data_IF_332594964778
#
_entry.id   IF_332594964778
#
_cell.length_a   1.000
_cell.length_b   1.000
_cell.length_c   1.000
_cell.angle_alpha   90.00
_cell.angle_beta   90.00
_cell.angle_gamma   90.00
#
_symmetry.space_group_name_H-M   'P 1'
#
loop_
_entity.id
_entity.type
_entity.pdbx_description
1 polymer ?
#
# COMPACT_ATOMS: atom_id res chain seq x y z
N UNK A 1 -36.86 1.11 33.30
CA UNK A 1 -35.62 1.26 33.65
C UNK A 1 -34.92 -0.33 33.42
N UNK A 2 -33.92 -0.58 33.13
CA UNK A 2 -32.62 -1.41 33.45
C UNK A 2 -31.85 -1.28 32.15
N UNK A 3 -31.25 -0.36 32.16
CA UNK A 3 -29.64 -0.32 30.87
C UNK A 3 -28.92 -1.27 31.61
N UNK A 4 -28.79 -2.23 30.56
CA UNK A 4 -27.66 -3.29 31.26
C UNK A 4 -26.13 -2.13 30.82
N UNK A 5 -25.97 -1.64 31.97
CA UNK A 5 -24.30 -1.04 31.62
C UNK A 5 -23.39 -2.32 31.21
N UNK A 6 -23.01 -2.73 30.20
CA UNK A 6 -21.60 -3.41 29.97
C UNK A 6 -20.70 -2.50 30.31
N UNK A 7 -19.78 -2.99 31.41
CA UNK A 7 -18.70 -2.57 31.59
C UNK A 7 -17.67 -2.50 30.80
N UNK A 8 -16.32 -1.32 30.39
CA UNK A 8 -15.68 -1.75 29.58
C UNK A 8 -14.73 -2.83 30.01
N UNK A 9 -15.13 -3.97 28.86
CA UNK A 9 -13.77 -4.74 29.16
C UNK A 9 -12.64 -4.48 29.50
N UNK A 10 -12.02 -4.92 29.97
CA UNK A 10 -10.44 -4.33 30.29
C UNK A 10 -9.58 -4.93 29.32
N UNK A 11 -8.92 -3.58 28.59
CA UNK A 11 -7.94 -3.86 27.50
C UNK A 11 -7.00 -5.24 27.56
N UNK A 12 -6.96 -5.76 26.72
CA UNK A 12 -6.38 -7.12 27.28
C UNK A 12 -4.70 -6.96 27.13
N UNK A 13 -4.01 -7.46 27.88
CA UNK A 13 -2.67 -7.80 28.55
C UNK A 13 -1.75 -7.63 27.12
N UNK A 14 -1.12 -6.77 26.80
CA UNK A 14 -0.13 -7.38 25.22
C UNK A 14 1.45 -7.65 25.74
N UNK A 15 1.48 -8.82 25.38
CA UNK A 15 2.79 -10.10 25.69
C UNK A 15 3.35 -8.83 24.00
N UNK A 16 5.12 -8.62 24.84
CA UNK A 16 5.98 -8.25 23.94
C UNK A 16 7.18 -9.71 23.99
N UNK A 17 7.32 -10.53 22.88
CA UNK A 17 7.84 -11.47 22.39
C UNK A 17 9.55 -11.28 21.82
N UNK A 18 10.32 -12.10 22.02
CA UNK A 18 11.67 -11.94 21.10
C UNK A 18 12.57 -12.87 21.10
N UNK A 19 12.83 -13.79 19.73
CA UNK A 19 13.14 -14.80 19.09
C UNK A 19 13.22 -15.71 18.02
N UNK A 20 13.11 -16.32 17.83
CA UNK A 20 13.16 -17.06 16.23
C UNK A 20 11.59 -16.93 16.01
N UNK A 21 11.64 -15.84 14.57
CA UNK A 21 10.41 -15.66 13.70
C UNK A 21 10.11 -16.80 12.64
N UNK A 22 9.03 -17.28 12.33
CA UNK A 22 9.24 -17.86 11.41
C UNK A 22 7.85 -17.43 10.51
N UNK A 23 8.53 -15.92 9.61
CA UNK A 23 7.31 -14.68 9.18
C UNK A 23 7.92 -14.59 8.19
N UNK A 24 7.26 -13.76 6.67
CA UNK A 24 8.07 -13.71 5.35
C UNK A 24 8.25 -12.10 5.64
N UNK A 25 9.64 -11.87 4.58
CA UNK A 25 9.83 -10.19 4.51
C UNK A 25 8.89 -9.10 3.47
N UNK A 26 8.92 -7.86 4.22
CA UNK A 26 8.45 -6.78 3.14
C UNK A 26 7.89 -6.91 1.63
N UNK A 27 9.38 -7.96 1.09
CA UNK A 27 9.03 -8.03 -0.31
C UNK A 27 8.02 -8.61 -1.06
N UNK A 28 7.74 -9.58 0.26
CA UNK A 28 6.10 -10.55 -0.32
C UNK A 28 5.06 -9.50 -0.62
N UNK A 29 4.98 -8.26 -0.58
CA UNK A 29 4.37 -6.93 -0.47
C UNK A 29 4.00 -7.21 -1.89
N UNK A 30 5.21 -6.94 -2.89
CA UNK A 30 5.13 -6.76 -4.19
C UNK A 30 3.85 -7.99 -4.89
N UNK A 31 4.03 -9.41 -4.42
CA UNK A 31 3.31 -10.49 -5.29
C UNK A 31 1.98 -9.68 -5.72
N UNK A 32 1.14 -9.40 -4.33
CA UNK A 32 -0.09 -8.19 -5.27
C UNK A 32 -0.29 -7.05 -5.32
N UNK A 33 1.09 -6.26 -4.71
CA UNK A 33 1.01 -4.90 -5.44
C UNK A 33 1.14 -4.82 -7.07
N UNK A 34 2.08 -5.75 -7.60
CA UNK A 34 2.51 -5.36 -8.92
C UNK A 34 1.39 -6.35 -10.05
N UNK A 35 0.42 -6.51 -9.44
CA UNK A 35 -1.31 -6.69 -10.13
C UNK A 35 -2.10 -5.81 -9.28
N UNK A 36 -1.87 -5.39 -8.38
CA UNK A 36 -3.19 -4.24 -8.49
C UNK A 36 -2.82 -2.54 -9.01
N UNK A 37 -1.14 -2.32 -8.76
CA UNK A 37 -0.66 -1.19 -9.57
C UNK A 37 -0.63 -1.69 -11.13
N UNK A 38 -1.17 -1.52 -12.29
CA UNK A 38 -1.05 -2.51 -13.09
C UNK A 38 0.54 -1.76 -14.27
N UNK A 39 0.66 -0.68 -14.08
CA UNK A 39 1.95 0.09 -15.02
C UNK A 39 2.94 0.38 -13.58
N UNK A 40 3.01 -0.38 -12.81
CA UNK A 40 3.97 -0.36 -11.96
C UNK A 40 4.84 -1.44 -11.93
N UNK A 41 6.48 -0.83 -11.86
CA UNK A 41 7.50 -2.11 -11.45
C UNK A 41 8.11 -2.39 -10.37
N UNK A 42 8.57 -3.44 -10.21
CA UNK A 42 9.24 -3.86 -8.44
C UNK A 42 10.43 -3.89 -8.78
N UNK A 43 11.58 -2.97 -8.94
CA UNK A 43 12.75 -4.15 -8.98
C UNK A 43 13.57 -4.01 -7.50
N UNK A 44 13.51 -4.80 -7.11
CA UNK A 44 14.46 -5.60 -5.56
C UNK A 44 16.60 -5.51 -5.91
N UNK A 45 16.59 -4.70 -5.11
CA UNK A 45 18.05 -4.33 -4.79
C UNK A 45 18.57 -5.51 -4.10
N UNK A 46 19.04 -6.42 -4.43
CA UNK A 46 19.25 -7.63 -3.49
C UNK A 46 20.00 -9.04 -3.87
N UNK A 47 20.09 -9.85 -3.20
CA UNK A 47 20.80 -11.29 -3.55
C UNK A 47 19.84 -12.46 -4.24
N UNK A 48 20.23 -13.90 -4.32
CA UNK A 48 19.56 -14.52 -5.51
C UNK A 48 18.77 -14.49 -4.28
N UNK A 49 18.81 -15.18 -2.97
CA UNK A 49 18.15 -15.26 -1.76
C UNK A 49 16.82 -14.27 -2.05
N UNK A 50 16.31 -13.12 -2.14
CA UNK A 50 15.43 -12.55 -2.45
C UNK A 50 14.85 -12.70 -3.87
N UNK A 51 15.47 -13.07 -4.90
CA UNK A 51 14.88 -13.51 -6.16
C UNK A 51 14.26 -15.09 -6.18
N UNK A 52 15.17 -15.76 -5.18
CA UNK A 52 14.28 -17.25 -4.96
C UNK A 52 13.02 -17.08 -3.91
N UNK A 53 13.31 -16.47 -3.07
CA UNK A 53 11.73 -15.72 -2.43
C UNK A 53 10.57 -15.33 -3.37
N UNK A 54 10.79 -14.37 -4.47
CA UNK A 54 10.06 -13.69 -4.99
C UNK A 54 9.24 -14.96 -6.16
N UNK A 55 10.11 -15.99 -6.47
CA UNK A 55 9.93 -16.61 -7.27
C UNK A 55 9.20 -18.05 -6.80
N UNK A 56 9.18 -18.13 -5.65
CA UNK A 56 8.75 -19.00 -4.79
C UNK A 56 7.23 -18.86 -4.09
N UNK A 57 7.15 -17.23 -3.96
CA UNK A 57 5.95 -16.81 -3.29
C UNK A 57 4.97 -16.49 -4.33
N UNK A 58 5.38 -16.34 -5.66
CA UNK A 58 4.48 -15.87 -6.90
C UNK A 58 4.01 -17.00 -7.57
N UNK A 59 4.68 -18.10 -7.38
CA UNK A 59 4.56 -19.81 -7.56
C UNK A 59 3.78 -19.45 -9.47
N UNK A 60 2.64 -19.99 -9.62
CA UNK A 60 2.67 -19.53 -11.22
C UNK A 60 2.85 -18.02 -11.61
N UNK A 61 2.30 -17.54 -10.69
CA UNK A 61 2.67 -16.14 -11.47
C UNK A 61 3.90 -15.53 -12.57
N UNK A 62 4.99 -16.17 -11.92
CA UNK A 62 6.24 -16.27 -12.71
C UNK A 62 6.36 -16.24 -14.07
N UNK A 63 5.82 -17.33 -14.44
CA UNK A 63 5.40 -17.20 -15.42
C UNK A 63 4.79 -16.48 -16.71
N UNK A 64 3.78 -15.46 -16.15
CA UNK A 64 2.77 -14.50 -16.30
C UNK A 64 3.32 -12.56 -16.52
N UNK A 65 4.31 -13.31 -17.35
CA UNK A 65 5.50 -11.68 -17.72
C UNK A 65 5.53 -10.91 -16.07
N UNK A 66 5.75 -10.95 -14.64
CA UNK A 66 5.14 -10.38 -13.96
C UNK A 66 6.40 -8.78 -13.88
N UNK A 67 5.42 -8.00 -13.43
CA UNK A 67 6.22 -6.52 -12.81
C UNK A 67 7.09 -6.43 -12.26
N UNK A 68 7.98 -7.53 -11.67
CA UNK A 68 8.82 -7.02 -10.75
C UNK A 68 10.25 -8.35 -11.30
N UNK A 69 11.05 -7.76 -10.68
CA UNK A 69 12.61 -8.40 -11.32
C UNK A 69 13.71 -7.75 -9.95
N UNK A 70 14.66 -8.44 -9.67
CA UNK A 70 15.93 -8.88 -8.75
C UNK A 70 16.90 -8.20 -9.22
N UNK A 71 17.36 -7.05 -9.12
CA UNK A 71 19.12 -6.93 -9.75
C UNK A 71 19.73 -7.10 -8.22
N UNK A 72 20.60 -8.12 -8.91
CA UNK A 72 21.37 -9.17 -8.08
C UNK A 72 22.58 -8.50 -7.66
N UNK A 73 23.16 -8.33 -6.55
CA UNK A 73 24.05 -8.01 -5.72
C UNK A 73 25.50 -9.08 -6.26
N UNK A 74 26.27 -8.51 -7.32
CA UNK A 74 27.62 -9.64 -7.38
C UNK A 74 28.78 -8.98 -6.29
N UNK A 75 29.97 -9.87 -6.65
CA UNK A 75 30.94 -9.57 -5.78
C UNK A 75 31.76 -8.28 -5.95
N UNK A 76 31.69 -8.10 -7.47
CA UNK A 76 31.96 -6.78 -8.05
C UNK A 76 31.25 -5.85 -7.14
N UNK A 77 30.31 -5.58 -6.61
CA UNK A 77 29.52 -4.35 -6.79
C UNK A 77 29.58 -4.20 -5.07
N UNK A 78 30.46 -5.33 -4.28
CA UNK A 78 30.97 -4.48 -3.04
C UNK A 78 32.09 -4.24 -2.84
N UNK A 79 33.08 -4.36 -4.02
CA UNK A 79 34.39 -3.52 -4.11
C UNK A 79 34.42 -1.94 -4.18
N UNK A 80 33.13 -1.76 -4.57
CA UNK A 80 33.28 -0.01 -4.30
C UNK A 80 31.65 0.59 -4.81
N UNK A 81 31.51 1.59 -4.11
CA UNK A 81 30.06 2.43 -3.91
C UNK A 81 29.43 3.16 -5.52
N UNK A 82 30.47 3.27 -6.19
CA UNK A 82 30.40 3.80 -7.66
C UNK A 82 30.12 3.40 -8.29
N UNK A 83 30.92 1.72 -8.43
CA UNK A 83 30.34 1.12 -9.44
C UNK A 83 29.19 0.53 -9.15
N UNK A 84 28.88 0.51 -8.02
CA UNK A 84 27.24 -0.13 -7.47
C UNK A 84 26.24 0.64 -8.25
N UNK A 85 26.18 2.24 -7.80
CA UNK A 85 25.19 2.97 -8.51
C UNK A 85 25.24 3.02 -9.73
N UNK A 86 26.63 3.19 -10.85
CA UNK A 86 26.42 2.83 -11.76
C UNK A 86 26.02 1.65 -12.62
N UNK A 87 26.08 0.71 -12.10
CA UNK A 87 25.54 -0.85 -12.34
C UNK A 87 23.85 -0.79 -11.82
N UNK A 88 23.28 0.13 -10.96
CA UNK A 88 22.07 -0.46 -10.73
C UNK A 88 21.09 0.89 -11.79
N UNK A 89 21.88 2.20 -12.08
CA UNK A 89 21.49 2.88 -13.28
C UNK A 89 21.70 2.20 -14.77
N UNK A 90 22.75 1.35 -15.04
CA UNK A 90 22.57 0.13 -16.21
C UNK A 90 21.33 -0.79 -15.89
N UNK A 91 21.25 -1.27 -15.41
CA UNK A 91 19.74 -2.32 -14.98
C UNK A 91 18.37 -1.49 -15.34
N UNK A 92 18.74 -0.63 -14.62
CA UNK A 92 17.01 0.12 -14.60
C UNK A 92 17.02 0.70 -16.06
N UNK A 93 18.22 1.80 -16.41
CA UNK A 93 17.96 2.12 -18.03
C UNK A 93 18.05 0.69 -19.20
N UNK A 94 18.28 -0.20 -18.76
CA UNK A 94 17.98 -1.38 -19.49
C UNK A 94 16.56 -2.15 -19.54
N UNK A 95 15.88 -1.90 -17.98
CA UNK A 95 14.51 -2.65 -17.43
C UNK A 95 13.89 -1.98 -18.50
N UNK A 96 13.62 -0.19 -18.10
CA UNK A 96 12.72 0.63 -18.76
C UNK A 96 12.73 0.73 -20.68
N UNK A 97 14.35 0.44 -21.27
CA UNK A 97 14.33 0.36 -22.86
C UNK A 97 13.33 -0.81 -22.74
N UNK A 98 13.17 -1.85 -22.04
CA UNK A 98 12.75 -3.24 -22.31
C UNK A 98 10.89 -3.02 -22.49
N UNK A 99 10.77 -2.44 -21.45
CA UNK A 99 9.69 -2.19 -20.50
C UNK A 99 9.17 -0.62 -21.04
N UNK A 100 8.62 0.11 -22.04
CA UNK A 100 8.07 1.68 -21.84
C UNK A 100 7.37 1.60 -21.66
N UNK A 101 5.77 0.84 -21.40
CA UNK A 101 4.64 0.26 -20.70
C UNK A 101 5.01 1.16 -18.86
N UNK A 102 5.87 1.06 -18.78
CA UNK A 102 6.34 1.35 -17.27
C UNK A 102 6.40 2.97 -17.14
N UNK A 103 5.06 3.18 -15.76
CA UNK A 103 4.60 4.35 -15.50
C UNK A 103 5.44 4.97 -13.83
N UNK A 104 5.11 3.48 -13.45
CA UNK A 104 6.01 3.79 -11.97
C UNK A 104 6.82 3.00 -11.80
N UNK A 105 8.15 3.17 -11.42
CA UNK A 105 9.57 2.23 -10.96
C UNK A 105 9.31 2.29 -9.36
N UNK A 106 9.34 1.15 -8.95
CA UNK A 106 9.56 0.89 -7.06
C UNK A 106 10.80 0.25 -7.21
N UNK A 107 12.47 1.17 -6.23
CA UNK A 107 13.37 0.38 -5.99
C UNK A 107 13.06 -0.11 -4.88
N UNK A 108 12.89 -1.36 -4.81
CA UNK A 108 13.06 -2.56 -3.28
C UNK A 108 14.31 -2.65 -3.06
N UNK A 109 14.47 -2.00 -1.07
CA UNK A 109 15.43 -2.24 -0.49
C UNK A 109 14.85 -3.70 -0.02
N UNK A 110 16.28 -4.35 0.23
CA UNK A 110 16.22 -5.63 0.89
C UNK A 110 17.52 -5.52 1.91
N UNK A 111 17.26 -7.39 2.38
CA UNK A 111 18.50 -7.23 3.86
C UNK A 111 19.86 -6.73 3.12
N UNK A 112 20.62 -7.46 1.99
CA UNK A 112 21.98 -7.07 1.37
C UNK A 112 22.30 -5.95 0.84
N UNK A 113 21.13 -4.64 0.52
CA UNK A 113 21.56 -3.34 0.01
C UNK A 113 21.27 -2.49 1.61
N UNK A 114 20.59 -2.45 2.34
CA UNK A 114 20.81 -2.04 3.20
C UNK A 114 21.91 -2.32 4.51
N UNK A 115 22.29 -3.53 4.58
CA UNK A 115 23.85 -3.84 5.10
C UNK A 115 24.84 -2.85 4.56
N UNK A 116 24.66 -2.98 3.23
CA UNK A 116 26.00 -2.39 2.38
C UNK A 116 25.46 -1.04 2.42
N UNK A 117 24.69 -0.28 3.17
CA UNK A 117 23.79 1.22 3.26
C UNK A 117 24.22 1.96 1.89
N UNK A 118 23.37 1.13 0.39
CA UNK A 118 23.06 1.60 -0.42
C UNK A 118 21.57 2.66 -0.39
N UNK A 119 21.70 3.68 -0.83
CA UNK A 119 20.87 4.90 -0.37
C UNK A 119 19.89 4.78 -1.94
N UNK A 120 19.04 3.80 -1.82
CA UNK A 120 18.01 4.01 -2.42
C UNK A 120 17.33 4.92 -3.26
N UNK A 121 17.20 5.93 -2.02
CA UNK A 121 16.63 7.01 -1.88
C UNK A 121 17.25 8.51 -3.00
N UNK A 122 18.53 8.46 -2.86
CA UNK A 122 19.31 8.99 -3.63
C UNK A 122 19.30 8.65 -5.24
N UNK A 123 19.16 7.12 -5.10
CA UNK A 123 19.16 6.64 -6.64
C UNK A 123 17.96 6.28 -7.11
N UNK A 124 16.96 6.78 -6.69
CA UNK A 124 15.57 6.89 -7.16
C UNK A 124 15.40 8.08 -7.78
N UNK A 125 15.37 9.67 -7.01
CA UNK A 125 15.68 10.72 -7.64
C UNK A 125 16.32 10.66 -8.40
N UNK A 126 17.83 10.87 -8.66
CA UNK A 126 18.52 10.49 -9.37
C UNK A 126 18.16 9.69 -10.77
N UNK A 127 17.67 8.70 -10.79
CA UNK A 127 16.91 8.03 -12.08
C UNK A 127 15.85 9.10 -12.12
N UNK A 128 15.09 9.24 -11.37
CA UNK A 128 13.94 9.67 -11.84
C UNK A 128 14.19 11.17 -13.01
N UNK A 129 15.42 12.16 -12.44
CA UNK A 129 15.29 13.42 -13.02
C UNK A 129 15.87 12.74 -14.39
N UNK A 130 16.93 11.61 -14.73
CA UNK A 130 17.72 10.45 -15.70
C UNK A 130 16.44 10.51 -16.20
N UNK A 131 15.65 9.96 -16.62
CA UNK A 131 14.16 9.69 -17.13
C UNK A 131 13.23 10.57 -17.53
N UNK A 132 13.09 12.15 -17.25
CA UNK A 132 12.24 13.11 -17.36
C UNK A 132 11.11 13.25 -16.50
N UNK A 133 11.03 11.98 -15.35
CA UNK A 133 9.94 11.85 -14.19
C UNK A 133 8.88 11.68 -15.27
N UNK A 134 9.21 10.13 -16.22
CA UNK A 134 8.37 9.03 -17.00
C UNK A 134 9.32 8.18 -17.38
N UNK A 135 9.30 6.92 -16.86
CA UNK A 135 8.49 6.66 -15.33
C UNK A 135 8.69 7.66 -14.28
N UNK A 136 7.93 7.81 -13.03
CA UNK A 136 8.12 8.45 -11.98
C UNK A 136 9.06 7.04 -10.86
N UNK A 137 10.02 7.36 -10.08
CA UNK A 137 11.32 6.22 -9.49
C UNK A 137 10.77 6.66 -8.48
N UNK A 138 10.48 6.20 -7.23
CA UNK A 138 10.25 5.66 -5.46
C UNK A 138 11.05 4.78 -5.07
N UNK A 139 11.56 4.74 -4.04
CA UNK A 139 11.95 3.85 -3.22
C UNK A 139 11.40 3.66 -1.88
N UNK A 140 11.55 2.30 -1.21
CA UNK A 140 11.02 1.77 -0.13
C UNK A 140 11.58 0.50 0.20
N UNK A 141 12.16 0.04 1.75
CA UNK A 141 12.38 -1.23 2.35
C UNK A 141 11.61 -2.32 2.30
N UNK A 142 11.98 -3.48 1.54
CA UNK A 142 11.28 -4.88 1.73
C UNK A 142 11.39 -5.52 2.19
N UNK A 143 12.54 -5.22 3.20
CA UNK A 143 13.96 -5.99 3.63
C UNK A 143 13.46 -6.40 5.36
N UNK A 144 13.98 -8.09 5.37
CA UNK A 144 13.27 -8.45 6.96
C UNK A 144 13.94 -8.28 7.70
N UNK A 145 15.00 -7.35 7.81
CA UNK A 145 15.62 -6.56 9.44
C UNK A 145 14.39 -5.43 9.76
N UNK A 146 13.61 -4.36 8.99
CA UNK A 146 12.75 -3.65 9.00
C UNK A 146 11.47 -3.88 8.47
N UNK A 147 10.75 -5.02 8.19
CA UNK A 147 9.35 -4.82 7.46
C UNK A 147 9.13 -6.68 7.23
N UNK A 148 7.65 -6.76 8.02
CA UNK A 148 7.20 -8.42 8.13
C UNK A 148 5.96 -8.15 6.84
N UNK A 149 6.11 -9.21 6.17
CA UNK A 149 4.87 -9.68 5.35
C UNK A 149 4.29 -8.19 4.96
N UNK A 150 3.30 -8.32 5.51
CA UNK A 150 2.07 -7.16 4.95
C UNK A 150 2.87 -5.86 5.00
N UNK A 151 3.78 -5.43 5.67
CA UNK A 151 4.62 -4.03 5.59
C UNK A 151 5.16 -3.75 4.92
N UNK A 152 5.43 -4.73 4.24
CA UNK A 152 6.25 -4.29 2.53
C UNK A 152 5.02 -3.27 1.74
N UNK A 153 3.86 -3.20 1.69
CA UNK A 153 2.91 -2.62 1.39
C UNK A 153 2.44 -1.46 2.23
N UNK A 154 2.50 -1.21 3.51
CA UNK A 154 2.76 -0.15 4.24
C UNK A 154 3.83 0.50 3.73
N UNK A 155 4.97 0.35 3.92
CA UNK A 155 6.23 1.00 3.31
C UNK A 155 6.45 1.39 1.66
N UNK A 156 5.40 0.55 0.60
CA UNK A 156 5.32 1.21 -0.46
C UNK A 156 3.92 2.18 -0.36
N UNK A 157 3.09 2.67 0.11
CA UNK A 157 2.28 3.70 0.06
C UNK A 157 3.10 4.23 0.44
N UNK A 158 3.48 4.29 1.88
CA UNK A 158 4.07 5.65 2.88
C UNK A 158 5.10 6.78 1.38
N UNK A 159 5.91 5.59 1.01
CA UNK A 159 6.94 6.31 -0.35
C UNK A 159 6.37 6.70 -1.34
N UNK A 160 4.70 6.61 -1.49
CA UNK A 160 4.16 7.00 -2.80
C UNK A 160 2.96 8.69 -2.13
N UNK A 161 2.57 8.52 -0.82
CA UNK A 161 1.80 9.85 -0.61
C UNK A 161 2.41 10.43 -0.67
N UNK A 162 4.14 11.02 -0.54
CA UNK A 162 4.65 12.56 -0.76
C UNK A 162 4.61 12.67 -1.99
N UNK A 163 4.41 11.89 -2.69
CA UNK A 163 4.06 12.40 -4.46
C UNK A 163 2.95 12.56 -5.02
N UNK A 164 1.71 12.12 -4.18
CA UNK A 164 0.14 12.30 -5.07
C UNK A 164 0.22 14.10 -5.29
N UNK A 165 -0.75 14.36 -5.90
CA UNK A 165 -1.10 15.44 -6.28
C UNK A 165 -2.05 15.75 -4.74
N UNK A 166 -1.65 17.27 -4.90
CA UNK A 166 -2.89 18.50 -3.82
C UNK A 166 -4.45 18.03 -4.27
N UNK A 167 -5.33 17.73 -3.27
CA UNK A 167 -6.19 17.55 -3.15
C UNK A 167 -7.27 19.18 -3.75
N UNK A 168 -8.06 19.19 -5.15
CA UNK A 168 -8.46 20.17 -5.72
C UNK A 168 -9.82 20.98 -4.45
N UNK A 169 -9.70 21.64 -4.02
CA UNK A 169 -10.66 22.74 -3.23
C UNK A 169 -11.14 22.31 -2.12
N UNK A 170 -12.09 22.76 -1.66
CA UNK A 170 -13.10 22.37 -0.27
C UNK A 170 -13.23 21.43 0.09
N UNK A 171 -13.91 20.79 -1.31
CA UNK A 171 -14.92 19.41 -1.18
C UNK A 171 -14.47 18.14 -0.66
N UNK A 172 -15.15 17.68 0.42
CA UNK A 172 -14.62 16.76 1.34
C UNK A 172 -14.54 15.57 0.32
N UNK A 173 -13.35 14.71 0.74
CA UNK A 173 -12.87 13.36 -0.04
C UNK A 173 -12.88 12.16 0.88
N UNK A 174 -13.69 11.01 0.39
CA UNK A 174 -13.18 9.82 1.01
C UNK A 174 -12.68 8.87 0.49
N UNK A 175 -10.77 8.58 1.04
CA UNK A 175 -9.84 8.31 0.66
C UNK A 175 -10.07 6.59 1.50
N UNK A 176 -9.84 5.38 0.85
CA UNK A 176 -10.15 4.42 1.10
C UNK A 176 -8.63 3.29 0.99
N UNK A 177 -7.89 3.49 2.07
CA UNK A 177 -6.20 3.16 2.03
C UNK A 177 -5.94 1.50 2.53
N UNK A 178 -5.20 1.17 1.47
CA UNK A 178 -5.56 -0.60 0.80
C UNK A 178 -5.72 -1.19 0.26
N UNK A 179 -4.76 -2.36 -0.08
CA UNK A 179 -4.82 -2.66 -1.43
C UNK A 179 -5.97 -3.85 -1.47
N UNK A 180 -6.99 -3.70 -2.51
CA UNK A 180 -8.27 -4.58 -2.40
C UNK A 180 -8.57 -5.29 -3.78
N UNK A 181 -8.74 -5.98 -3.60
CA UNK A 181 -9.56 -6.81 -5.18
C UNK A 181 -10.03 -6.12 -5.53
N UNK A 182 -10.54 -6.22 -7.35
CA UNK A 182 -11.11 -4.80 -7.92
C UNK A 182 -12.30 -5.12 -7.35
N UNK A 183 -13.17 -6.37 -7.02
CA UNK A 183 -14.57 -6.73 -7.25
C UNK A 183 -14.70 -5.90 -5.65
N UNK A 184 -14.05 -6.42 -4.62
CA UNK A 184 -14.62 -5.66 -3.29
C UNK A 184 -14.14 -4.20 -3.72
N UNK A 185 -13.24 -3.68 -4.17
CA UNK A 185 -13.08 -2.02 -4.43
C UNK A 185 -14.68 -2.14 -5.20
N UNK A 186 -14.99 -2.18 -6.17
CA UNK A 186 -15.99 -2.07 -7.07
C UNK A 186 -17.48 -2.19 -5.91
N UNK A 187 -17.46 -3.35 -5.21
CA UNK A 187 -18.66 -3.29 -4.00
C UNK A 187 -18.93 -2.18 -2.91
N UNK A 188 -17.77 -1.86 -2.85
CA UNK A 188 -17.65 -0.15 -2.06
C UNK A 188 -18.06 0.70 -2.71
N UNK A 189 -17.56 0.94 -3.69
CA UNK A 189 -17.94 1.70 -4.53
C UNK A 189 -19.52 1.67 -4.98
N UNK A 190 -20.47 1.05 -5.18
CA UNK A 190 -21.70 0.67 -5.05
C UNK A 190 -22.52 1.25 -3.88
N UNK A 191 -22.29 0.49 -3.06
CA UNK A 191 -22.26 1.19 -1.62
C UNK A 191 -21.63 2.45 -1.12
N UNK A 192 -21.18 3.13 -1.36
CA UNK A 192 -20.73 4.52 -0.79
C UNK A 192 -21.53 5.39 -2.08
N UNK A 193 -21.99 4.83 -3.21
CA UNK A 193 -22.87 5.76 -4.08
C UNK A 193 -24.21 5.59 -3.38
N UNK A 194 -24.51 4.74 -2.97
CA UNK A 194 -25.71 4.34 -2.27
C UNK A 194 -26.13 4.89 -1.26
N UNK A 195 -25.24 5.13 -0.39
CA UNK A 195 -25.12 6.07 0.88
C UNK A 195 -25.11 7.63 0.49
N UNK A 196 -24.62 8.17 -0.86
CA UNK A 196 -24.96 9.74 -1.07
C UNK A 196 -23.50 10.20 -1.16
N UNK A 197 -22.23 9.13 -0.88
CA UNK A 197 -20.94 9.81 -0.62
C UNK A 197 -20.34 10.23 -2.07
N UNK A 198 -20.45 11.23 -2.49
CA UNK A 198 -20.15 11.52 -4.20
C UNK A 198 -19.42 11.56 -4.79
N UNK A 199 -17.25 11.49 -3.93
CA UNK A 199 -15.87 11.25 -4.31
C UNK A 199 -15.67 10.68 -3.52
N UNK A 200 -15.40 8.62 -3.81
CA UNK A 200 -14.41 7.72 -3.15
C UNK A 200 -13.25 7.52 -3.45
N UNK A 201 -12.08 7.55 -3.28
CA UNK A 201 -11.03 7.18 -3.87
C UNK A 201 -10.51 6.11 -3.50
N UNK A 202 -9.52 5.45 -3.92
CA UNK A 202 -8.52 4.75 -3.35
C UNK A 202 -7.41 4.57 -3.21
N UNK A 203 -6.64 4.31 -2.23
CA UNK A 203 -4.73 4.47 -2.50
C UNK A 203 -4.67 2.74 -2.09
N UNK A 204 -3.70 2.28 -3.48
CA UNK A 204 -3.30 2.13 -4.43
C UNK A 204 -4.27 2.39 -5.30
N UNK A 205 -4.50 3.67 -6.13
CA UNK A 205 -5.21 3.40 -7.57
C UNK A 205 -4.54 1.81 -8.60
N UNK A 206 -5.96 1.77 -9.53
CA UNK A 206 -5.65 0.84 -10.47
C UNK A 206 -4.49 1.20 -11.01
N UNK A 207 -3.73 2.41 -11.53
CA UNK A 207 -2.75 2.95 -12.39
C UNK A 207 -2.17 3.82 -11.61
N UNK A 208 -0.81 4.36 -11.80
CA UNK A 208 -0.09 5.85 -11.66
C UNK A 208 -0.60 6.90 -11.99
N UNK A 209 -1.21 7.03 -13.40
CA UNK A 209 -2.20 7.98 -13.56
C UNK A 209 -3.32 8.21 -13.09
N UNK A 210 -3.90 7.50 -12.36
CA UNK A 210 -4.95 7.33 -12.02
C UNK A 210 -4.94 7.80 -10.02
N UNK A 211 -3.71 8.00 -9.58
CA UNK A 211 -3.22 7.99 -8.11
C UNK A 211 -4.20 9.33 -7.52
N UNK A 212 -4.54 9.34 -6.48
CA UNK A 212 -6.42 10.06 -5.95
C UNK A 212 -5.09 11.43 -5.01
N UNK A 213 -5.92 12.23 -5.05
CA UNK A 213 -5.07 13.81 -4.69
C UNK A 213 -5.81 13.93 -3.41
N UNK A 214 -3.89 14.11 -2.68
CA UNK A 214 -4.79 14.21 -0.91
C UNK A 214 -4.13 15.64 -0.12
N UNK A 215 -5.06 16.17 0.39
CA UNK A 215 -4.76 17.23 1.11
C UNK A 215 -5.76 17.68 2.49
N UNK A 216 -6.05 18.97 3.36
CA UNK A 216 -6.33 19.05 4.00
C UNK A 216 -8.32 18.58 4.27
N UNK A 217 -8.51 18.90 3.02
CA UNK A 217 -10.62 18.05 2.83
C UNK A 217 -10.30 16.65 2.94
N UNK A 218 -9.50 15.79 2.51
CA UNK A 218 -9.52 14.08 2.61
C UNK A 218 -9.38 13.79 3.54
N UNK A 219 -10.79 12.97 4.19
CA UNK A 219 -11.00 12.15 4.58
C UNK A 219 -10.87 10.79 4.08
N UNK A 220 -9.99 9.66 5.45
CA UNK A 220 -8.99 8.76 5.12
C UNK A 220 -9.74 8.02 6.08
N UNK A 221 -9.36 5.86 5.45
CA UNK A 221 -10.14 5.43 6.70
C UNK A 221 -9.18 4.19 5.68
N UNK A 222 -8.61 3.36 6.68
CA UNK A 222 -8.04 2.54 6.58
C UNK A 222 -8.70 0.96 6.27
N UNK A 223 -8.92 0.32 5.57
CA UNK A 223 -8.92 -0.98 4.72
C UNK A 223 -8.24 -2.13 5.37
N UNK A 224 -7.42 -2.08 5.75
CA UNK A 224 -6.19 -3.03 6.00
C UNK A 224 -5.34 -2.22 7.27
N UNK A 225 -4.87 -3.54 8.36
CA UNK A 225 -4.76 -2.92 9.85
C UNK A 225 -2.93 -2.35 9.82
N UNK A 226 -2.55 -2.51 8.83
CA UNK A 226 -0.59 -2.84 8.65
C UNK A 226 -0.82 -1.54 8.49
N UNK A 227 -1.36 -0.24 8.14
CA UNK A 227 -0.82 0.83 7.39
C UNK A 227 -0.20 2.06 8.36
N UNK A 228 -0.07 1.66 9.20
CA UNK A 228 0.45 2.77 9.70
C UNK A 228 1.63 3.55 9.91
N UNK A 229 2.39 3.16 8.86
CA UNK A 229 3.35 4.54 8.45
C UNK A 229 2.80 5.50 7.02
N UNK A 230 2.09 4.76 6.70
CA UNK A 230 1.17 5.13 5.65
C UNK A 230 -0.39 6.85 5.69
N UNK A 231 -0.52 6.00 7.00
CA UNK A 231 -1.50 6.97 8.23
C UNK A 231 -0.46 8.45 8.58
N UNK A 232 0.64 7.99 9.04
CA UNK A 232 1.68 8.76 9.24
C UNK A 232 1.78 10.26 8.23
N UNK A 233 2.26 9.46 6.72
CA UNK A 233 2.40 10.07 6.00
C UNK A 233 0.87 11.01 5.20
N UNK A 234 0.12 10.06 5.23
CA UNK A 234 -1.29 10.93 4.89
C UNK A 234 -1.71 12.59 6.12
N UNK A 235 -1.77 11.57 6.91
CA UNK A 235 -1.80 13.03 8.16
C UNK A 235 -0.96 14.12 7.74
N UNK A 236 0.49 13.57 7.42
CA UNK A 236 1.60 14.93 7.28
C UNK A 236 1.28 15.97 5.81
N UNK A 237 0.31 15.03 4.95
CA UNK A 237 -0.57 15.75 3.88
C UNK A 237 -1.64 16.59 4.43
N UNK A 238 -2.21 16.55 5.67
CA UNK A 238 -3.57 17.27 5.90
C UNK A 238 -4.63 16.44 6.08
N UNK A 239 -4.38 15.15 5.64
CA UNK A 239 -5.62 14.46 5.74
C UNK A 239 -6.13 13.65 6.62
N UNK A 240 -7.54 13.15 7.34
CA UNK A 240 -8.32 13.55 8.60
C UNK A 240 -8.28 12.09 8.96
N UNK A 241 -7.89 11.30 9.64
CA UNK A 241 -8.54 9.76 9.64
C UNK A 241 -10.08 9.78 10.00
N UNK A 242 -10.41 9.10 9.32
CA UNK A 242 -11.68 8.24 10.24
C UNK A 242 -11.57 6.84 10.96
N UNK A 243 -12.10 6.85 12.14
CA UNK A 243 -11.54 5.46 12.82
C UNK A 243 -13.01 4.54 12.97
N UNK A 244 -12.42 3.44 12.65
CA UNK A 244 -12.97 2.45 12.38
C UNK A 244 -12.35 0.93 12.49
N UNK A 245 -13.46 -0.10 12.88
CA UNK A 245 -12.83 -1.27 13.16
C UNK A 245 -12.33 -1.92 11.23
N UNK A 246 -11.38 -3.17 10.88
CA UNK A 246 -11.64 -3.18 9.96
C UNK A 246 -12.76 -3.60 9.22
N UNK A 247 -12.89 -3.89 7.97
CA UNK A 247 -14.31 -4.66 7.19
C UNK A 247 -14.11 -5.82 7.02
N UNK A 248 -14.67 -6.97 8.16
CA UNK A 248 -13.99 -8.03 8.04
C UNK A 248 -15.05 -8.81 8.47
N UNK A 249 -15.64 -9.40 7.91
CA UNK A 249 -17.16 -10.25 8.63
C UNK A 249 -18.68 -9.35 8.75
N UNK A 250 -19.43 -9.62 8.35
CA UNK A 250 -20.70 -9.02 8.73
C UNK A 250 -20.77 -7.82 9.49
N UNK A 251 -20.15 -7.59 11.08
CA UNK A 251 -20.50 -6.97 11.90
C UNK A 251 -19.01 -5.79 11.22
N UNK A 252 -18.00 -6.44 11.63
CA UNK A 252 -16.57 -5.65 11.05
C UNK A 252 -16.90 -4.65 9.84
N UNK A 253 -17.55 -5.06 8.78
CA UNK A 253 -18.08 -4.04 7.62
C UNK A 253 -18.84 -3.20 8.00
N UNK A 254 -20.30 -3.67 8.76
CA UNK A 254 -21.50 -3.02 9.43
C UNK A 254 -20.83 -1.44 10.11
N UNK A 255 -20.13 -1.76 10.95
CA UNK A 255 -19.37 -0.68 11.58
C UNK A 255 -18.27 0.15 11.01
N UNK A 256 -17.73 -0.36 9.83
CA UNK A 256 -17.00 0.26 9.03
C UNK A 256 -17.67 1.01 8.29
N UNK A 257 -18.73 1.08 7.61
CA UNK A 257 -19.74 1.67 7.06
C UNK A 257 -20.06 2.79 7.69
N UNK A 258 -20.32 2.42 9.13
CA UNK A 258 -21.43 3.20 10.05
C UNK A 258 -20.14 4.83 9.69
N UNK A 259 -19.22 4.05 10.58
CA UNK A 259 -18.04 5.19 10.91
C UNK A 259 -17.79 6.30 9.79
N UNK A 260 -17.80 5.77 8.66
CA UNK A 260 -17.81 6.54 7.74
C UNK A 260 -18.89 7.20 7.03
N UNK A 261 -20.09 6.62 7.40
CA UNK A 261 -21.01 7.37 7.31
C UNK A 261 -21.47 8.67 7.74
N UNK A 262 -21.26 8.42 9.49
CA UNK A 262 -20.99 9.18 10.37
C UNK A 262 -19.99 9.84 10.24
N UNK A 263 -19.07 10.49 10.03
CA UNK A 263 -18.01 11.05 9.12
C UNK A 263 -18.47 12.17 8.00
N UNK A 264 -19.55 11.66 7.22
CA UNK A 264 -20.14 12.20 6.13
C UNK A 264 -21.25 13.38 6.68
N UNK A 265 -21.86 13.32 7.76
CA UNK A 265 -23.33 13.28 8.42
C UNK A 265 -24.13 12.64 7.66
N UNK A 266 -24.34 11.60 7.50
CA UNK A 266 -25.37 10.41 7.08
C UNK A 266 -26.46 10.09 7.94
N UNK A 267 -27.85 10.74 7.42
CA UNK A 267 -28.86 9.63 8.68
C UNK A 267 -28.40 8.17 8.87
N UNK A 268 -28.45 7.92 9.89
CA UNK A 268 -28.40 6.72 10.31
C UNK A 268 -29.51 5.74 9.51
N UNK A 269 -30.65 6.10 9.66
CA UNK A 269 -31.77 5.44 9.19
C UNK A 269 -31.67 4.82 7.86
N UNK A 270 -31.13 5.82 6.97
CA UNK A 270 -30.64 5.60 5.35
C UNK A 270 -29.43 4.67 5.48
N UNK A 271 -28.32 4.90 6.41
CA UNK A 271 -27.36 3.61 6.58
C UNK A 271 -27.97 2.42 6.77
N UNK A 272 -28.86 1.99 7.57
CA UNK A 272 -29.45 0.84 7.76
C UNK A 272 -30.36 0.39 6.46
N UNK A 273 -30.90 1.34 6.28
CA UNK A 273 -31.46 0.72 4.53
C UNK A 273 -30.78 -0.10 3.58
N UNK A 274 -29.43 1.05 3.57
CA UNK A 274 -28.53 0.18 2.61
C UNK A 274 -28.00 -0.64 3.04
N UNK A 275 -27.37 -1.14 3.98
CA UNK A 275 -27.30 -2.05 4.44
C UNK A 275 -27.79 -3.17 4.81
N UNK A 276 -28.82 -3.13 5.21
CA UNK A 276 -29.80 -4.35 5.95
C UNK A 276 -29.68 -5.47 4.52
N UNK A 277 -30.02 -5.09 3.27
CA UNK A 277 -29.86 -6.69 2.67
C UNK A 277 -28.23 -7.21 2.62
N UNK A 278 -27.27 -6.63 2.33
CA UNK A 278 -25.61 -7.59 2.64
C UNK A 278 -25.40 -8.17 4.02
N UNK A 279 -25.99 -6.94 4.90
CA UNK A 279 -25.47 -7.94 6.31
C UNK A 279 -26.45 -8.81 6.21
N UNK A 280 -27.28 -8.79 6.01
CA UNK A 280 -28.43 -10.09 6.25
C UNK A 280 -27.65 -11.55 5.13
N UNK A 281 -27.25 -10.48 3.90
CA UNK A 281 -26.86 -11.99 2.96
C UNK A 281 -25.55 -12.65 3.98
N UNK A 282 -24.82 -11.84 4.59
CA UNK A 282 -23.78 -12.03 5.40
C UNK A 282 -23.84 -12.90 6.26
N UNK A 283 -24.79 -13.03 6.95
CA UNK A 283 -25.36 -13.42 8.03
C UNK A 283 -26.13 -14.86 8.06
N UNK A 284 -26.52 -15.09 7.12
CA UNK A 284 -27.67 -16.00 6.29
C UNK A 284 -26.65 -17.55 6.05
#
# INVERSE_FOLDING_TARGET
MSACATSPAATPAIIAERGQREVFCGLTGIVWLHRRIQDAFFLVVGSRTCAHLLQSAAGVMIFAEPRFATAIIEERDLAGRADLDDELDRVATRLIARRPDIRLLFLVGSCPSEVIRLDLGRAAARLEERFGRSPRVLAYSGSGIGTTFTEGEDACLSALVPTLAPAPGPATRLLVVGALADVVEDQFRRLFAALGIATVDFLPARRADAMPPVGPFTRYVLAQPFLGETATALERRGAVPIVAPCPLGAEGTRLWFESIAAAFGIDPAHVDGVLSLPVRRATA
#
